data_IF_657917569074
#
_entry.id   IF_657917569074
#
_cell.length_a   1.000
_cell.length_b   1.000
_cell.length_c   1.000
_cell.angle_alpha   90.00
_cell.angle_beta   90.00
_cell.angle_gamma   90.00
#
_symmetry.space_group_name_H-M   'P 1'
#
loop_
_entity.id
_entity.type
_entity.pdbx_description
1 polymer ?
#
# COMPACT_ATOMS: atom_id res chain seq x y z
N UNK A 1 5.66 4.00 -22.98
CA UNK A 1 3.97 4.37 -22.32
C UNK A 1 3.25 2.95 -21.86
N UNK A 2 3.14 2.75 -21.10
CA UNK A 2 2.33 1.45 -20.60
C UNK A 2 0.96 1.80 -21.00
N UNK A 3 0.71 0.55 -22.13
CA UNK A 3 -0.72 0.86 -23.15
C UNK A 3 -1.79 -0.49 -22.34
N UNK A 4 -2.60 -0.19 -22.40
CA UNK A 4 -3.52 -1.05 -22.18
C UNK A 4 -3.54 -1.53 -20.60
N UNK A 5 -3.94 -0.52 -19.61
CA UNK A 5 -4.12 -0.81 -18.32
C UNK A 5 -5.27 -1.03 -17.38
N UNK A 6 -5.02 -2.11 -16.43
CA UNK A 6 -6.39 -2.43 -15.93
C UNK A 6 -6.03 -2.28 -14.61
N UNK A 7 -6.84 -1.70 -13.15
CA UNK A 7 -6.47 -1.85 -12.03
C UNK A 7 -7.37 -3.48 -11.93
N UNK A 8 -6.72 -4.17 -11.20
CA UNK A 8 -7.17 -5.31 -10.18
C UNK A 8 -7.11 -4.87 -9.16
N UNK A 9 -8.32 -5.31 -8.13
CA UNK A 9 -8.79 -4.98 -6.86
C UNK A 9 -8.97 -6.60 -5.96
N UNK A 10 -8.09 -7.42 -5.63
CA UNK A 10 -8.25 -8.58 -4.67
C UNK A 10 -8.49 -8.36 -2.84
N UNK A 11 -9.50 -8.11 -2.81
CA UNK A 11 -9.88 -8.23 -1.76
C UNK A 11 -10.04 -9.47 -0.89
N UNK A 12 -9.30 -10.20 0.39
CA UNK A 12 -9.60 -11.06 1.26
C UNK A 12 -9.16 -12.46 0.31
N UNK A 13 -7.81 -12.40 -0.12
CA UNK A 13 -7.91 -13.72 -1.42
C UNK A 13 -8.58 -15.20 -0.77
N UNK A 14 -8.40 -15.09 0.74
CA UNK A 14 -8.66 -16.58 1.70
C UNK A 14 -10.15 -16.72 1.16
N UNK A 15 -10.43 -15.52 1.40
CA UNK A 15 -12.43 -16.08 1.63
C UNK A 15 -12.93 -16.24 0.05
N UNK A 16 -12.28 -15.68 -0.82
CA UNK A 16 -12.27 -16.29 -2.53
C UNK A 16 -11.67 -17.22 -3.04
N UNK A 17 -11.12 -18.22 -2.23
CA UNK A 17 -9.90 -18.69 -2.67
C UNK A 17 -11.00 -20.29 -3.94
N UNK A 18 -11.96 -20.16 -3.51
CA UNK A 18 -12.26 -21.04 -4.53
C UNK A 18 -12.81 -20.86 -6.15
N UNK A 19 -12.59 -19.28 -6.37
CA UNK A 19 -12.43 -19.02 -7.70
C UNK A 19 -10.92 -19.30 -8.38
N UNK A 20 -10.90 -20.21 -9.60
CA UNK A 20 -10.15 -20.21 -10.12
C UNK A 20 -9.37 -18.80 -10.61
N UNK A 21 -9.92 -17.74 -10.66
CA UNK A 21 -8.95 -16.35 -11.23
C UNK A 21 -8.60 -15.63 -10.13
N UNK A 22 -9.12 -15.93 -8.81
CA UNK A 22 -8.35 -15.40 -7.54
C UNK A 22 -7.59 -16.18 -7.70
N UNK A 23 -6.96 -17.37 -7.64
CA UNK A 23 -5.60 -18.39 -7.30
C UNK A 23 -4.78 -17.70 -8.48
N UNK A 24 -5.14 -17.91 -9.45
CA UNK A 24 -4.66 -17.50 -10.40
C UNK A 24 -3.59 -15.58 -10.49
N UNK A 25 -4.76 -15.14 -9.92
CA UNK A 25 -4.49 -13.27 -9.90
C UNK A 25 -3.35 -13.25 -8.41
N UNK A 26 -3.67 -13.92 -7.64
CA UNK A 26 -2.75 -14.36 -6.38
C UNK A 26 -1.88 -14.42 -6.13
N UNK A 27 -1.46 -15.87 -7.28
CA UNK A 27 -0.41 -16.67 -7.47
C UNK A 27 0.57 -15.23 -8.35
N UNK A 28 -0.04 -14.69 -9.72
CA UNK A 28 0.93 -13.84 -10.21
C UNK A 28 1.55 -12.17 -9.39
N UNK A 29 0.47 -12.15 -8.65
CA UNK A 29 0.70 -10.96 -7.75
C UNK A 29 2.51 -11.18 -6.49
N UNK A 30 1.83 -12.76 -6.18
CA UNK A 30 3.16 -13.27 -5.52
C UNK A 30 4.33 -13.33 -6.07
N UNK A 31 3.90 -13.81 -7.24
CA UNK A 31 5.78 -13.54 -8.52
C UNK A 31 6.08 -12.14 -8.62
N UNK A 32 5.18 -11.47 -8.78
CA UNK A 32 5.55 -9.77 -9.05
C UNK A 32 5.82 -9.44 -7.22
N UNK A 33 5.50 -10.01 -6.31
CA UNK A 33 6.63 -9.22 -5.36
C UNK A 33 7.85 -10.15 -5.14
N UNK A 34 7.79 -11.60 -5.55
CA UNK A 34 9.17 -12.06 -5.35
C UNK A 34 10.14 -11.45 -5.95
N UNK A 35 10.02 -11.44 -7.63
CA UNK A 35 10.98 -10.85 -8.25
C UNK A 35 10.91 -9.51 -8.14
N UNK A 36 9.96 -8.69 -7.76
CA UNK A 36 10.81 -6.98 -7.43
C UNK A 36 11.88 -7.46 -6.36
N UNK A 37 11.34 -7.91 -5.07
CA UNK A 37 12.17 -7.97 -4.17
C UNK A 37 13.77 -8.35 -4.15
N UNK A 38 13.32 -9.52 -4.78
CA UNK A 38 14.75 -10.24 -5.00
C UNK A 38 15.35 -9.62 -6.29
N UNK A 39 15.14 -8.64 -6.62
CA UNK A 39 15.74 -7.64 -7.61
C UNK A 39 16.70 -6.32 -6.74
N UNK A 40 16.50 -6.14 -5.38
CA UNK A 40 16.64 -5.11 -4.79
C UNK A 40 16.75 -4.98 -3.53
N UNK A 41 16.99 -6.55 -2.70
CA UNK A 41 17.25 -6.82 -1.54
C UNK A 41 17.77 -8.34 -1.67
N UNK A 42 18.36 -8.45 -0.04
CA UNK A 42 19.13 -10.26 0.01
C UNK A 42 18.29 -11.10 -0.60
N UNK A 43 18.85 -11.97 -0.62
CA UNK A 43 17.93 -13.66 -1.01
C UNK A 43 17.07 -13.58 0.36
N UNK A 44 17.72 -13.67 1.55
CA UNK A 44 17.28 -14.17 2.64
C UNK A 44 15.95 -13.07 3.18
N UNK A 45 15.74 -12.17 2.14
CA UNK A 45 14.13 -11.48 2.62
C UNK A 45 12.86 -11.91 1.80
N UNK A 46 12.28 -12.41 2.55
CA UNK A 46 10.85 -12.66 2.39
C UNK A 46 9.79 -11.87 2.29
N UNK A 47 9.42 -11.45 0.81
CA UNK A 47 8.35 -10.72 0.65
C UNK A 47 6.92 -10.93 0.54
N UNK A 48 6.39 -12.27 1.26
CA UNK A 48 5.23 -12.70 1.65
C UNK A 48 5.35 -13.07 3.25
N UNK A 49 4.13 -12.73 3.60
CA UNK A 49 3.68 -13.12 5.44
C UNK A 49 2.02 -13.60 4.98
N UNK A 50 1.71 -13.85 6.36
CA UNK A 50 0.59 -14.47 6.39
C UNK A 50 -0.56 -13.70 5.91
N UNK A 51 -0.19 -12.29 6.29
CA UNK A 51 -1.46 -11.17 5.85
C UNK A 51 -1.42 -10.57 4.70
N UNK A 52 -0.91 -11.42 3.87
CA UNK A 52 -1.11 -11.33 2.08
C UNK A 52 -2.25 -12.19 1.82
N UNK A 53 -2.77 -13.50 2.83
CA UNK A 53 -3.90 -14.07 2.53
C UNK A 53 -5.64 -13.17 2.73
N UNK A 54 -4.96 -12.16 3.74
CA UNK A 54 -6.83 -11.48 3.96
C UNK A 54 -5.93 -10.24 3.94
N UNK A 55 -5.51 -9.81 3.57
CA UNK A 55 -5.30 -8.22 2.98
C UNK A 55 -6.24 -8.00 1.60
N UNK A 56 -5.80 -6.27 1.32
CA UNK A 56 -6.56 -6.22 0.19
C UNK A 56 -5.19 -5.90 -0.76
N UNK A 57 -4.74 -6.45 -1.70
CA UNK A 57 -4.15 -6.30 -3.06
C UNK A 57 -4.72 -5.42 -3.96
N UNK A 58 -3.75 -4.24 -4.72
CA UNK A 58 -4.38 -3.47 -5.16
C UNK A 58 -3.16 -2.89 -6.15
N UNK A 59 -3.10 -3.59 -7.76
CA UNK A 59 -2.78 -3.62 -8.61
C UNK A 59 -2.64 -2.98 -10.45
N UNK A 60 -2.01 -1.86 -10.74
CA UNK A 60 -2.22 -2.23 -12.16
C UNK A 60 -1.62 -3.29 -12.99
N UNK A 61 -2.51 -3.50 -13.75
CA UNK A 61 -2.31 -4.76 -14.63
C UNK A 61 -2.39 -4.69 -16.21
N UNK A 62 -1.16 -5.17 -16.70
CA UNK A 62 -1.21 -4.78 -18.54
C UNK A 62 -2.03 -5.65 -18.87
N UNK A 63 -2.98 -5.66 -19.67
CA UNK A 63 -3.51 -6.61 -20.55
C UNK A 63 -3.50 -7.03 -21.94
N UNK A 64 -2.93 -8.41 -21.77
CA UNK A 64 -2.06 -8.68 -23.25
C UNK A 64 -3.02 -9.99 -23.25
N UNK A 65 -3.98 -10.11 -25.27
CA UNK A 65 -4.25 -11.40 -25.27
C UNK A 65 -5.44 -11.63 -24.37
N UNK A 66 -6.48 -10.82 -23.53
CA UNK A 66 -7.08 -10.81 -22.56
C UNK A 66 -6.71 -11.34 -21.16
N UNK A 67 -5.69 -11.38 -20.81
CA UNK A 67 -4.86 -11.62 -19.83
C UNK A 67 -4.44 -10.74 -18.85
N UNK A 68 -3.96 -10.51 -17.75
CA UNK A 68 -4.04 -9.29 -16.72
C UNK A 68 -2.02 -10.33 -16.69
N UNK A 69 -1.16 -9.07 -16.29
CA UNK A 69 0.21 -9.54 -16.03
C UNK A 69 -0.05 -8.12 -14.71
N UNK A 70 0.08 -8.22 -13.52
CA UNK A 70 0.13 -7.23 -12.39
C UNK A 70 1.85 -6.64 -12.83
N UNK A 71 1.75 -5.16 -13.23
CA UNK A 71 3.54 -4.40 -13.44
C UNK A 71 3.65 -3.59 -11.96
N UNK A 72 3.00 -3.22 -11.17
CA UNK A 72 2.44 -2.78 -10.13
C UNK A 72 2.13 -3.89 -8.34
N UNK A 73 2.17 -3.68 -7.92
CA UNK A 73 1.00 -3.84 -6.39
C UNK A 73 1.47 -3.06 -5.54
N UNK A 74 0.59 -3.25 -4.68
CA UNK A 74 0.34 -2.81 -3.01
C UNK A 74 -0.54 -3.50 -2.50
N UNK A 75 -0.47 -3.97 -1.40
CA UNK A 75 -0.82 -4.18 -0.40
C UNK A 75 -1.87 -3.45 0.78
N UNK A 76 -2.87 -2.99 1.01
CA UNK A 76 -3.49 -2.88 2.48
C UNK A 76 -4.13 -3.72 3.67
N UNK A 77 -3.87 -3.52 4.83
CA UNK A 77 -4.68 -4.25 5.63
C UNK A 77 -4.80 -3.44 6.48
N UNK A 78 -6.35 -3.66 6.79
CA UNK A 78 -7.24 -2.43 8.07
C UNK A 78 -6.96 -3.60 9.92
N UNK A 79 -6.15 -2.86 10.97
CA UNK A 79 -6.47 -3.14 12.14
C UNK A 79 -7.82 -4.14 12.32
N UNK A 80 -8.67 -3.47 11.88
CA UNK A 80 -10.27 -4.22 12.31
C UNK A 80 -10.09 -5.70 11.63
N UNK A 81 -9.53 -5.59 10.64
CA UNK A 81 -9.68 -6.97 9.92
C UNK A 81 -8.27 -8.13 10.25
N UNK A 82 -7.07 -7.46 10.83
CA UNK A 82 -6.27 -8.26 11.63
C UNK A 82 -6.78 -8.83 13.11
N UNK A 83 -8.13 -8.38 13.59
CA UNK A 83 -8.91 -7.95 14.80
C UNK A 83 -9.65 -9.25 14.44
N UNK A 84 -10.08 -9.39 13.19
CA UNK A 84 -11.36 -10.36 12.70
C UNK A 84 -10.96 -11.79 12.53
N UNK A 85 -9.74 -11.68 11.69
CA UNK A 85 -9.20 -12.91 11.96
C UNK A 85 -7.92 -13.39 12.81
N UNK A 86 -8.02 -13.07 13.91
CA UNK A 86 -6.63 -13.59 15.16
C UNK A 86 -5.40 -12.80 15.07
N UNK A 87 -5.23 -11.91 13.65
CA UNK A 87 -3.64 -11.80 13.47
C UNK A 87 -3.11 -10.67 14.29
N UNK A 88 -2.50 -10.31 14.75
CA UNK A 88 -1.22 -9.34 15.00
C UNK A 88 -1.30 -8.15 14.24
N UNK A 89 -1.57 -6.78 14.21
CA UNK A 89 -1.91 -5.80 13.57
C UNK A 89 -0.57 -5.34 13.23
N UNK A 90 -0.30 -5.20 12.07
CA UNK A 90 1.53 -5.53 11.55
C UNK A 90 2.09 -4.15 11.95
N UNK A 91 0.87 -3.03 11.64
CA UNK A 91 1.67 -1.64 12.15
C UNK A 91 2.50 -1.57 13.26
N UNK A 92 1.87 -2.16 14.28
CA UNK A 92 1.53 -2.50 15.75
C UNK A 92 2.42 -3.04 16.54
N UNK A 93 2.94 -4.21 15.41
CA UNK A 93 4.17 -5.01 16.12
C UNK A 93 5.36 -5.22 15.08
N UNK A 94 5.54 -3.89 14.21
CA UNK A 94 6.58 -3.72 13.20
C UNK A 94 7.83 -3.82 13.67
N UNK A 95 7.57 -2.84 14.64
CA UNK A 95 8.98 -2.70 15.76
C UNK A 95 9.41 -3.51 16.85
N UNK A 96 9.21 -4.49 17.11
CA UNK A 96 9.14 -4.97 18.25
C UNK A 96 10.42 -6.10 18.41
N UNK A 97 10.81 -6.21 16.52
CA UNK A 97 12.29 -7.05 16.21
C UNK A 97 13.17 -6.11 16.09
N UNK A 98 13.04 -4.46 16.65
CA UNK A 98 14.40 -3.96 16.68
C UNK A 98 15.18 -3.30 17.49
N UNK A 99 14.25 -3.50 18.56
CA UNK A 99 14.92 -3.72 20.25
C UNK A 99 14.71 -1.56 20.72
N UNK A 100 14.25 -0.88 19.63
CA UNK A 100 14.23 0.35 19.37
C UNK A 100 13.05 0.96 20.64
N UNK A 101 12.98 1.40 21.50
CA UNK A 101 12.09 1.60 22.73
C UNK A 101 11.24 2.90 21.95
N UNK A 102 11.96 3.82 21.12
CA UNK A 102 11.55 4.69 21.31
C UNK A 102 10.54 4.49 19.57
N UNK A 103 11.29 3.70 18.85
CA UNK A 103 10.16 3.39 17.43
C UNK A 103 9.03 2.57 18.25
N UNK A 104 8.65 1.36 19.34
CA UNK A 104 8.02 1.07 19.79
C UNK A 104 7.07 1.46 20.32
N UNK A 105 7.72 2.80 21.29
CA UNK A 105 6.25 4.14 22.12
C UNK A 105 6.03 4.90 20.92
N UNK A 106 6.61 5.12 19.86
CA UNK A 106 6.35 5.92 18.96
C UNK A 106 4.77 5.57 18.01
N UNK A 107 4.56 4.18 17.35
CA UNK A 107 4.05 3.49 17.37
C UNK A 107 2.45 2.64 18.01
N UNK A 108 3.00 2.62 19.44
CA UNK A 108 1.97 2.54 20.30
C UNK A 108 1.02 3.74 20.73
N UNK A 109 1.78 4.92 20.35
CA UNK A 109 0.99 5.33 20.59
C UNK A 109 0.34 6.82 20.01
N UNK A 110 0.40 6.64 18.40
CA UNK A 110 -0.16 6.66 17.77
C UNK A 110 -1.41 5.52 16.84
N UNK A 111 -0.79 4.24 16.72
CA UNK A 111 -2.33 3.79 17.11
C UNK A 111 -3.17 3.64 18.10
N UNK A 112 -3.03 4.15 19.85
CA UNK A 112 -3.45 4.53 20.57
C UNK A 112 -4.38 5.93 20.65
N UNK A 113 -3.59 6.87 19.91
CA UNK A 113 -4.49 8.00 20.00
C UNK A 113 -5.30 7.86 18.60
N UNK A 114 -5.26 6.85 17.83
CA UNK A 114 -6.17 7.00 16.55
C UNK A 114 -7.20 5.32 16.75
N UNK A 115 -7.32 5.33 17.95
CA UNK A 115 -7.92 3.87 18.49
C UNK A 115 -9.72 3.39 17.90
N UNK A 116 -9.91 4.54 17.85
CA UNK A 116 -11.80 4.66 17.48
C UNK A 116 -12.19 5.07 15.74
N UNK A 117 -10.72 5.15 15.30
CA UNK A 117 -10.58 5.31 13.56
C UNK A 117 -10.02 3.96 12.44
N UNK A 118 -10.55 4.02 11.51
CA UNK A 118 -10.06 2.96 11.02
C UNK A 118 -8.76 3.45 10.22
N UNK A 119 -7.66 2.41 11.40
CA UNK A 119 -5.96 2.45 10.78
C UNK A 119 -5.94 1.10 9.72
N UNK A 120 -5.41 1.65 9.07
CA UNK A 120 -4.62 0.13 8.01
C UNK A 120 -2.97 0.24 8.26
N UNK A 121 -1.88 -1.16 7.23
CA UNK A 121 -0.76 -0.85 7.54
C UNK A 121 -0.33 -1.12 6.15
N UNK A 122 -0.02 -0.02 5.26
CA UNK A 122 0.61 -0.45 3.80
C UNK A 122 1.75 -0.49 3.42
N UNK A 123 1.94 -1.66 2.84
CA UNK A 123 2.78 -2.60 2.46
C UNK A 123 3.06 -3.02 1.40
N UNK A 124 4.01 -3.95 0.72
CA UNK A 124 4.67 -4.35 -0.45
C UNK A 124 4.26 -3.59 -1.79
N UNK A 125 4.89 -2.39 -1.62
CA UNK A 125 5.02 -1.78 -2.89
C UNK A 125 5.85 -2.56 -3.53
N UNK A 126 5.41 -2.72 -5.09
CA UNK A 126 6.54 -3.38 -5.79
C UNK A 126 6.09 -3.13 -7.10
N UNK A 127 7.28 -3.06 -7.88
CA UNK A 127 7.21 -3.23 -9.59
C UNK A 127 7.95 -4.26 -10.13
N UNK A 128 7.09 -4.32 -11.33
CA UNK A 128 7.69 -5.73 -12.04
C UNK A 128 9.46 -4.91 -12.42
N UNK A 129 10.37 -6.24 -12.03
CA UNK A 129 11.62 -5.62 -12.28
C UNK A 129 12.17 -5.30 -13.81
N UNK A 130 11.20 -5.82 -14.41
CA UNK A 130 11.69 -5.93 -16.07
C UNK A 130 11.01 -4.83 -17.12
N UNK A 131 10.29 -4.02 -16.33
CA UNK A 131 10.04 -2.45 -16.84
C UNK A 131 11.02 -2.08 -17.28
N UNK A 132 10.42 -1.43 -18.50
CA UNK A 132 11.88 -0.61 -19.31
C UNK A 132 12.20 0.25 -18.59
N UNK A 133 13.26 1.01 -18.37
CA UNK A 133 14.13 1.70 -17.44
C UNK A 133 13.48 3.49 -18.00
N UNK A 134 12.80 3.73 -19.12
CA UNK A 134 12.26 4.77 -20.00
C UNK A 134 10.49 4.96 -19.30
N UNK A 135 10.30 3.70 -19.08
CA UNK A 135 8.75 3.29 -18.70
C UNK A 135 8.67 3.26 -16.66
N UNK A 136 9.85 3.11 -16.44
CA UNK A 136 9.82 2.81 -14.82
C UNK A 136 9.39 4.21 -13.91
N UNK A 137 9.60 5.47 -14.71
CA UNK A 137 8.70 6.41 -13.85
C UNK A 137 7.51 5.99 -13.94
N UNK A 138 6.67 6.56 -15.32
CA UNK A 138 5.15 6.05 -14.92
C UNK A 138 5.03 4.82 -14.20
N UNK A 139 5.37 3.34 -13.94
CA UNK A 139 4.87 2.61 -13.62
C UNK A 139 5.61 2.76 -11.80
N UNK A 140 5.98 3.74 -11.14
CA UNK A 140 6.02 4.20 -9.65
C UNK A 140 5.07 4.57 -9.77
N UNK A 141 4.64 5.95 -10.29
CA UNK A 141 3.22 6.94 -10.42
C UNK A 141 2.35 6.13 -10.09
N UNK A 142 2.45 4.92 -10.87
CA UNK A 142 0.63 4.30 -10.53
C UNK A 142 0.65 3.41 -9.20
N UNK A 143 1.80 3.37 -8.38
CA UNK A 143 1.71 3.20 -7.07
C UNK A 143 0.46 4.66 -5.81
N UNK A 144 1.28 5.39 -5.99
CA UNK A 144 0.15 6.48 -5.64
C UNK A 144 -1.10 6.86 -5.51
N UNK A 145 -1.99 6.46 -6.64
CA UNK A 145 -3.17 6.51 -6.70
C UNK A 145 -3.73 5.44 -6.54
N UNK A 146 -3.68 4.18 -6.07
CA UNK A 146 -3.92 2.65 -5.79
C UNK A 146 -3.56 2.75 -4.13
N UNK A 147 -2.78 3.93 -3.70
CA UNK A 147 -2.89 4.31 -2.40
C UNK A 147 -3.71 5.28 -1.73
N UNK A 148 -4.31 6.25 -2.54
CA UNK A 148 -5.07 7.25 -2.46
C UNK A 148 -6.48 6.76 -2.48
N UNK A 149 -6.51 5.71 -3.54
CA UNK A 149 -7.87 4.94 -3.63
C UNK A 149 -8.10 4.03 -2.83
N UNK A 150 -7.38 3.29 -2.14
CA UNK A 150 -7.60 2.65 -0.77
C UNK A 150 -8.24 3.09 -0.01
N UNK A 151 -7.13 4.19 0.52
CA UNK A 151 -7.24 5.48 2.04
C UNK A 151 -9.69 5.94 1.04
N UNK A 152 -9.74 6.26 0.42
CA UNK A 152 -10.78 6.94 0.03
C UNK A 152 -11.77 5.63 0.05
N UNK A 153 -12.00 4.61 -0.64
CA UNK A 153 -13.12 3.43 -0.71
C UNK A 153 -13.03 2.79 0.32
N UNK A 154 -12.00 2.11 1.02
CA UNK A 154 -12.32 1.88 2.30
C UNK A 154 -12.06 2.61 3.55
N UNK A 155 -12.10 3.77 3.18
CA UNK A 155 -12.51 5.08 4.42
C UNK A 155 -11.13 5.02 5.02
N UNK A 156 -9.55 4.22 5.05
CA UNK A 156 -8.86 4.34 6.08
C UNK A 156 -8.40 6.10 6.08
N UNK A 157 -8.58 6.33 7.83
CA UNK A 157 -8.73 7.59 8.10
C UNK A 157 -7.09 7.69 8.49
N UNK A 158 -6.30 6.92 8.67
CA UNK A 158 -4.60 6.59 8.72
C UNK A 158 -4.00 5.79 8.64
N UNK A 159 -2.97 5.38 8.07
CA UNK A 159 -1.82 4.45 7.12
C UNK A 159 -0.85 4.16 8.15
N UNK A 160 -0.05 3.30 8.25
CA UNK A 160 1.31 3.06 8.79
C UNK A 160 1.85 2.33 7.43
N UNK A 161 3.30 2.30 7.39
CA UNK A 161 4.42 2.11 6.27
C UNK A 161 5.81 1.95 6.80
N UNK A 162 6.26 0.85 6.27
CA UNK A 162 7.84 0.87 6.26
C UNK A 162 8.49 1.09 4.63
N UNK A 163 9.34 2.56 4.86
CA UNK A 163 9.75 3.00 3.44
C UNK A 163 11.02 2.56 3.59
N UNK A 164 11.35 2.02 2.60
CA UNK A 164 12.77 1.28 2.13
C UNK A 164 13.95 2.21 1.99
N UNK A 165 14.99 2.63 2.71
CA UNK A 165 15.94 3.58 2.31
C UNK A 165 16.67 3.16 1.14
N UNK A 166 16.95 1.84 1.08
CA UNK A 166 17.94 1.48 -0.13
C UNK A 166 17.50 1.21 -1.23
N UNK A 167 15.57 1.30 -1.46
CA UNK A 167 15.08 1.49 -2.46
C UNK A 167 14.46 3.11 -2.57
N UNK A 168 14.25 4.19 -2.03
CA UNK A 168 14.13 5.19 -1.28
C UNK A 168 12.90 5.30 -1.53
N UNK A 169 11.96 4.42 -0.83
CA UNK A 169 10.73 4.12 -1.09
C UNK A 169 9.89 5.05 -0.13
N UNK A 170 10.70 4.90 0.88
CA UNK A 170 10.57 6.37 2.22
C UNK A 170 10.58 7.87 1.88
N UNK A 171 11.04 8.24 0.54
CA UNK A 171 11.02 9.21 0.13
C UNK A 171 9.44 9.32 -1.07
N UNK A 172 9.56 8.36 -1.70
CA UNK A 172 8.45 8.03 -2.66
C UNK A 172 6.92 8.89 -1.54
N UNK A 173 7.17 7.55 -0.70
CA UNK A 173 6.06 8.05 0.76
C UNK A 173 6.19 9.30 1.21
N UNK A 174 6.77 10.00 1.17
CA UNK A 174 6.12 11.73 1.36
C UNK A 174 6.00 12.14 1.12
N UNK A 175 6.11 11.56 -0.78
CA UNK A 175 4.97 12.28 -1.68
C UNK A 175 3.12 12.12 -1.46
N UNK A 176 2.60 10.92 -0.65
CA UNK A 176 1.88 10.44 -0.55
C UNK A 176 1.10 10.75 1.02
N UNK A 177 2.09 11.69 1.53
CA UNK A 177 1.86 12.09 3.17
C UNK A 177 2.08 11.27 3.99
N UNK A 178 2.59 10.19 3.81
CA UNK A 178 3.59 9.06 4.87
C UNK A 178 4.55 10.27 5.46
N UNK A 179 4.49 10.06 6.46
CA UNK A 179 6.46 11.20 7.31
C UNK A 179 6.91 10.12 8.21
N UNK A 180 7.53 10.06 8.85
CA UNK A 180 8.21 9.84 10.04
C UNK A 180 7.40 9.65 10.71
N UNK A 181 7.69 8.75 11.78
CA UNK A 181 6.74 8.55 12.72
C UNK A 181 7.37 9.55 14.42
N UNK A 182 6.96 10.05 15.43
CA UNK A 182 7.35 11.27 16.12
C UNK A 182 7.39 10.67 17.46
N UNK A 183 8.40 10.55 18.06
CA UNK A 183 8.56 10.47 19.70
C UNK A 183 9.20 11.81 20.41
N UNK A 184 8.09 12.58 20.84
CA UNK A 184 8.37 13.70 21.50
C UNK A 184 7.98 14.53 20.75
N UNK A 185 7.57 14.55 19.88
CA UNK A 185 7.20 15.86 18.87
C UNK A 185 7.93 16.00 17.77
N UNK A 186 9.53 14.80 17.67
CA UNK A 186 10.51 15.22 17.04
C UNK A 186 10.19 13.85 16.17
N UNK A 187 10.42 13.76 15.09
CA UNK A 187 10.55 12.86 14.00
C UNK A 187 11.47 11.59 14.62
N UNK A 188 11.43 10.41 13.74
CA UNK A 188 12.44 9.84 14.51
C UNK A 188 13.56 8.92 12.65
N UNK A 189 14.32 8.72 13.55
CA UNK A 189 15.86 8.69 12.52
C UNK A 189 15.17 7.01 11.69
N UNK A 190 15.84 6.74 10.52
CA UNK A 190 15.78 5.52 10.01
C UNK A 190 16.19 4.29 10.69
N UNK A 191 15.59 3.31 10.81
CA UNK A 191 16.22 1.85 11.61
C UNK A 191 16.73 0.51 11.06
N UNK A 192 17.50 -0.23 11.72
CA UNK A 192 17.52 -1.47 10.71
C UNK A 192 16.78 -2.81 11.46
N UNK A 193 16.25 -3.52 10.59
CA UNK A 193 14.75 -4.77 10.55
C UNK A 193 15.65 -5.79 10.69
N UNK A 194 15.94 -6.53 11.79
CA UNK A 194 16.78 -7.67 12.13
C UNK A 194 15.72 -8.65 11.07
N UNK A 195 14.44 -8.71 10.93
CA UNK A 195 13.81 -9.77 10.46
C UNK A 195 13.58 -9.41 8.97
N UNK A 196 14.18 -8.14 8.28
CA UNK A 196 14.76 -7.93 6.63
C UNK A 196 15.77 -8.08 6.77
N UNK A 197 16.48 -9.13 6.68
CA UNK A 197 17.85 -9.23 6.52
C UNK A 197 18.71 -7.65 7.25
N UNK A 198 17.93 -7.52 8.15
CA UNK A 198 19.17 -5.90 8.74
C UNK A 198 18.82 -4.91 8.20
N UNK A 199 18.05 -4.95 6.93
CA UNK A 199 17.95 -3.68 6.13
C UNK A 199 17.64 -2.76 6.83
N UNK A 200 18.02 -1.19 6.50
CA UNK A 200 16.95 0.14 6.97
C UNK A 200 15.97 0.31 6.25
N UNK A 201 15.05 1.43 7.43
CA UNK A 201 13.81 1.29 6.92
C UNK A 201 13.03 2.46 7.83
N UNK A 202 12.46 3.03 7.42
CA UNK A 202 12.05 4.73 7.94
C UNK A 202 10.42 3.64 8.67
N UNK A 203 9.96 4.28 9.59
CA UNK A 203 8.74 3.85 9.73
C UNK A 203 7.53 4.84 9.74
N UNK A 204 6.44 4.74 8.99
CA UNK A 204 6.38 6.10 8.92
C UNK A 204 4.67 6.19 9.18
N UNK A 205 3.81 7.60 9.18
CA UNK A 205 2.52 7.49 9.32
C UNK A 205 1.71 8.47 8.70
N UNK A 206 0.62 8.00 7.64
CA UNK A 206 -0.28 8.97 7.05
C UNK A 206 -1.01 9.42 7.89
N UNK A 207 -1.10 10.75 8.05
CA UNK A 207 -2.33 11.08 8.57
C UNK A 207 -3.01 11.89 7.89
N UNK A 208 -2.92 12.29 6.84
CA UNK A 208 -3.47 12.90 5.58
C UNK A 208 -3.22 13.01 4.11
N UNK A 209 -3.87 12.57 2.86
CA UNK A 209 -3.34 12.32 1.75
C UNK A 209 -2.92 14.06 1.02
N UNK A 210 -1.53 13.97 0.96
CA UNK A 210 -1.41 15.08 0.19
C UNK A 210 -1.82 15.63 -1.28
N UNK A 211 -1.75 16.69 -1.53
CA UNK A 211 -2.60 16.93 -3.04
C UNK A 211 -1.91 16.51 -4.44
N UNK A 212 -0.78 16.09 -4.10
CA UNK A 212 -0.13 15.37 -5.34
C UNK A 212 -0.75 14.11 -5.36
N UNK A 213 -0.82 13.42 -4.08
CA UNK A 213 -1.32 12.22 -4.11
C UNK A 213 -2.81 11.77 -4.95
N UNK A 214 -3.95 12.87 -4.42
CA UNK A 214 -5.23 13.25 -4.78
C UNK A 214 -4.95 13.20 -6.21
N UNK A 215 -4.34 14.32 -6.80
CA UNK A 215 -4.36 15.29 -8.31
C UNK A 215 -3.71 13.44 -9.54
N UNK A 216 -2.69 12.83 -8.42
CA UNK A 216 -2.31 11.43 -9.56
C UNK A 216 -3.51 10.29 -9.81
N UNK A 217 -3.96 10.39 -8.80
CA UNK A 217 -5.78 10.00 -8.51
C UNK A 217 -6.93 9.95 -9.35
N UNK A 218 -6.62 11.03 -9.26
CA UNK A 218 -8.07 12.17 -10.60
C UNK A 218 -7.46 11.31 -11.72
N UNK A 219 -6.22 11.95 -11.73
CA UNK A 219 -5.72 11.38 -13.17
C UNK A 219 -6.16 10.22 -14.08
N UNK A 220 -5.94 9.07 -13.11
CA UNK A 220 -5.68 7.74 -13.14
C UNK A 220 -7.54 7.19 -12.93
N UNK A 221 -8.35 8.32 -12.40
CA UNK A 221 -9.68 7.97 -12.08
C UNK A 221 -10.42 6.83 -12.95
N UNK A 222 -10.41 6.52 -14.31
CA UNK A 222 -11.18 6.33 -15.33
C UNK A 222 -10.95 4.88 -15.48
N UNK A 223 -9.37 4.50 -14.83
CA UNK A 223 -9.37 2.88 -14.55
C UNK A 223 -9.28 2.37 -13.42
N UNK A 224 -10.06 3.60 -12.48
CA UNK A 224 -10.58 3.28 -11.12
C UNK A 224 -12.23 2.71 -11.40
N UNK A 225 -12.49 3.38 -12.01
CA UNK A 225 -14.44 3.11 -12.43
C UNK A 225 -14.19 2.01 -13.39
N UNK A 226 -13.41 1.65 -14.01
CA UNK A 226 -13.28 0.18 -15.38
C UNK A 226 -12.08 -0.95 -14.38
N UNK A 227 -12.16 -1.02 -12.76
CA UNK A 227 -11.50 -1.79 -12.52
C UNK A 227 -12.09 -3.27 -12.24
N UNK A 228 -11.31 -4.13 -11.97
CA UNK A 228 -11.88 -5.72 -11.78
C UNK A 228 -11.34 -5.65 -10.73
N UNK A 229 -12.98 -5.76 -9.52
CA UNK A 229 -12.89 -5.87 -8.40
C UNK A 229 -13.44 -7.40 -8.04
N UNK A 230 -12.39 -8.25 -7.23
CA UNK A 230 -13.30 -9.20 -6.54
C UNK A 230 -13.10 -8.79 -4.93
N UNK A 231 -14.38 -8.92 -3.79
CA UNK A 231 -14.27 -8.76 -2.91
C UNK A 231 -15.48 -9.96 -2.12
N UNK A 232 -14.99 -9.94 -0.64
CA UNK A 232 -15.62 -10.42 0.54
C UNK A 232 -17.20 -9.89 0.60
N UNK A 233 -16.77 -8.36 0.42
CA UNK A 233 -18.10 -7.77 1.04
C UNK A 233 -18.85 -6.95 -0.21
N UNK A 234 -19.66 -7.17 -0.31
CA UNK A 234 -20.52 -5.88 -0.81
C UNK A 234 -20.28 -4.87 -0.44
N UNK A 235 -18.97 -4.13 -0.80
CA UNK A 235 -18.43 -2.55 -0.75
C UNK A 235 -19.48 -1.54 -1.31
N UNK A 236 -20.13 -0.59 -0.57
CA UNK A 236 -20.76 0.19 -1.10
C UNK A 236 -20.45 0.92 -2.03
N UNK A 237 -21.31 1.64 -3.01
CA UNK A 237 -21.66 2.64 -3.83
C UNK A 237 -19.81 3.30 -4.26
N UNK A 238 -19.38 3.91 -5.22
CA UNK A 238 -18.10 4.12 -5.72
C UNK A 238 -17.69 5.64 -4.95
N UNK A 239 -17.53 5.80 -3.88
CA UNK A 239 -17.34 7.18 -2.87
C UNK A 239 -16.64 7.96 -3.54
N UNK A 240 -15.28 7.20 -4.41
CA UNK A 240 -14.08 7.98 -5.05
C UNK A 240 -14.16 9.06 -5.72
N UNK A 241 -15.00 9.22 -6.73
CA UNK A 241 -15.45 10.35 -7.38
C UNK A 241 -15.46 11.89 -6.56
N UNK A 242 -16.52 10.81 -5.73
CA UNK A 242 -17.48 12.52 -4.80
C UNK A 242 -16.13 12.79 -4.07
N UNK A 243 -15.48 12.36 -3.56
CA UNK A 243 -14.75 12.71 -2.51
C UNK A 243 -12.76 13.91 -3.32
N UNK A 244 -12.34 13.02 -4.85
CA UNK A 244 -12.10 13.58 -5.28
C UNK A 244 -12.35 14.92 -5.97
N UNK A 245 -13.52 15.20 -6.32
CA UNK A 245 -14.08 16.36 -6.78
C UNK A 245 -14.03 17.55 -5.56
N UNK A 246 -14.95 17.08 -4.76
CA UNK A 246 -14.40 17.71 -3.52
C UNK A 246 -12.97 18.60 -2.69
N UNK A 247 -12.05 17.45 -2.70
CA UNK A 247 -10.92 18.14 -2.60
C UNK A 247 -9.93 18.60 -3.50
N UNK A 248 -10.51 18.83 -4.66
CA UNK A 248 -9.93 19.46 -5.72
C UNK A 248 -10.95 20.75 -5.40
N UNK A 249 -12.24 21.51 -4.86
CA UNK A 249 -12.34 22.36 -4.64
C UNK A 249 -12.09 22.95 -3.24
N UNK A 250 -11.64 22.71 -2.77
CA UNK A 250 -11.09 23.17 -1.14
C UNK A 250 -9.26 23.82 -1.34
N UNK A 251 -8.69 22.96 -2.25
CA UNK A 251 -6.87 23.15 -2.57
C UNK A 251 -6.95 24.75 -3.50
N UNK A 252 -8.20 25.31 -4.39
CA UNK A 252 -8.34 26.10 -4.60
C UNK A 252 -8.78 27.57 -4.02
N UNK A 253 -9.44 27.38 -2.52
CA UNK A 253 -9.64 28.70 -1.54
C UNK A 253 -8.54 28.60 -0.75
N UNK A 254 -7.26 27.96 -0.97
CA UNK A 254 -6.40 28.03 0.58
C UNK A 254 -4.81 28.45 -0.36
N UNK A 255 -4.92 29.01 -1.36
CA UNK A 255 -3.81 29.84 -2.22
C UNK A 255 -3.98 31.20 -2.88
#
# INVERSE_FOLDING_TARGET
MIKNLRILVLDNPFASWDSPFVREMFNKIILLKKLGYQSRFPLNYAPVDKSDFHGTHLAFCQERNGELFPITAYRVIERSRCEKYGMPFSGEVLCDSTGSQNHIQALKNFVSKYSDLNIAYSSSFTIDPNIPREERKEAIDFLIPLFAYSHIHWKIDKSLALGSCRTHTDTMYHQMGLLPIKHEGRPLEPINFPCYANERFEVQACEELTPYCLELAKKYLFLWKGRIQISDASVGHDTVENYLISAGATSKMSA
#
